data_IF_416270467854
#
_entry.id   IF_416270467854
#
_cell.length_a   1.000
_cell.length_b   1.000
_cell.length_c   1.000
_cell.angle_alpha   90.00
_cell.angle_beta   90.00
_cell.angle_gamma   90.00
#
_symmetry.space_group_name_H-M   'P 1'
#
loop_
_entity.id
_entity.type
_entity.pdbx_description
1 polymer ?
#
# COMPACT_ATOMS: atom_id res chain seq x y z
N UNK A 1 -1.93 -0.38 19.32
CA UNK A 1 -0.48 0.04 18.67
C UNK A 1 -0.91 1.73 17.69
N UNK A 2 -0.06 2.47 18.11
CA UNK A 2 -0.35 3.71 16.66
C UNK A 2 0.25 3.41 15.44
N UNK A 3 -0.22 4.43 14.22
CA UNK A 3 -0.11 4.66 13.03
C UNK A 3 0.88 5.21 12.70
N UNK A 4 1.96 5.35 12.40
CA UNK A 4 3.01 6.24 11.98
C UNK A 4 2.79 5.99 10.61
N UNK A 5 2.79 7.92 9.72
CA UNK A 5 2.05 7.77 8.21
C UNK A 5 3.79 8.38 7.81
N UNK A 6 4.24 7.80 6.75
CA UNK A 6 5.39 8.09 5.80
C UNK A 6 4.59 8.35 3.81
N UNK A 7 4.69 9.39 3.68
CA UNK A 7 5.10 9.97 2.42
C UNK A 7 6.06 9.89 1.61
N UNK A 8 5.90 9.34 0.41
CA UNK A 8 7.25 9.55 -0.37
C UNK A 8 7.08 10.81 -0.94
N UNK A 9 8.27 11.31 -1.88
CA UNK A 9 8.26 12.66 -2.69
C UNK A 9 6.88 12.28 -3.95
N UNK A 10 7.14 11.27 -4.22
CA UNK A 10 5.69 11.29 -5.51
C UNK A 10 4.57 11.32 -4.74
N UNK A 11 4.14 10.71 -3.87
CA UNK A 11 3.10 10.83 -3.36
C UNK A 11 2.48 12.33 -2.71
N UNK A 12 3.91 13.04 -2.21
CA UNK A 12 3.74 14.25 -2.08
C UNK A 12 2.97 15.60 -3.22
N UNK A 13 4.29 15.13 -4.46
CA UNK A 13 3.77 15.23 -5.53
C UNK A 13 2.61 15.37 -6.41
N UNK A 14 2.06 14.19 -6.68
CA UNK A 14 0.88 13.72 -6.82
C UNK A 14 -0.67 14.27 -5.73
N UNK A 15 -0.14 14.74 -4.68
CA UNK A 15 -1.35 15.43 -3.92
C UNK A 15 -1.21 17.11 -4.54
N UNK A 16 -0.15 17.02 -4.71
CA UNK A 16 -0.23 18.51 -4.65
C UNK A 16 -0.61 18.94 -6.04
N UNK A 17 -0.98 18.22 -7.05
CA UNK A 17 -1.69 18.38 -8.44
C UNK A 17 -3.27 18.33 -7.98
N UNK A 18 -3.39 17.41 -7.06
CA UNK A 18 -4.91 17.43 -6.95
C UNK A 18 -5.60 18.80 -6.85
N UNK A 19 -6.95 18.91 -7.12
CA UNK A 19 -8.01 19.76 -6.85
C UNK A 19 -8.36 19.63 -5.26
N UNK A 20 -8.73 20.68 -4.60
CA UNK A 20 -8.93 21.42 -3.31
C UNK A 20 -9.91 19.71 -2.62
N UNK A 21 -10.97 19.70 -3.30
CA UNK A 21 -11.78 18.23 -3.07
C UNK A 21 -11.18 17.74 -2.91
N UNK A 22 -10.38 17.12 -3.86
CA UNK A 22 -9.49 15.87 -3.90
C UNK A 22 -8.67 15.32 -2.85
N UNK A 23 -7.92 16.57 -2.54
CA UNK A 23 -7.21 16.66 -1.54
C UNK A 23 -7.75 16.23 -0.41
N UNK A 24 -8.71 16.86 -0.17
CA UNK A 24 -9.78 17.08 1.27
C UNK A 24 -10.47 15.25 1.01
N UNK A 25 -10.74 14.47 0.30
CA UNK A 25 -11.31 13.56 0.06
C UNK A 25 -9.97 12.45 0.54
N UNK A 26 -9.02 12.73 0.05
CA UNK A 26 -7.70 11.84 0.15
C UNK A 26 -7.13 11.31 1.44
N UNK A 27 -7.14 12.78 2.04
CA UNK A 27 -7.00 13.24 4.17
C UNK A 27 -7.67 12.66 4.36
N UNK A 28 -9.35 12.77 4.48
CA UNK A 28 -10.19 12.02 5.12
C UNK A 28 -10.20 10.91 4.88
N UNK A 29 -9.64 10.03 4.32
CA UNK A 29 -9.91 8.46 3.56
C UNK A 29 -8.73 8.11 4.40
N UNK A 30 -7.49 8.94 4.67
CA UNK A 30 -6.46 8.04 5.22
C UNK A 30 -6.37 8.20 6.82
N UNK A 31 -7.56 9.28 7.22
CA UNK A 31 -7.97 9.39 8.35
C UNK A 31 -8.43 8.43 8.97
N UNK A 32 -9.90 7.69 8.12
CA UNK A 32 -10.52 6.40 8.21
C UNK A 32 -9.94 5.47 8.34
N UNK A 33 -9.11 5.41 7.09
CA UNK A 33 -7.90 4.82 6.92
C UNK A 33 -7.27 4.00 8.82
N UNK A 34 -6.54 4.85 9.34
CA UNK A 34 -5.67 5.23 10.77
C UNK A 34 -6.17 5.10 11.71
N UNK A 35 -7.85 5.31 11.57
CA UNK A 35 -9.24 5.04 12.48
C UNK A 35 -9.02 3.95 12.73
N UNK A 36 -9.24 3.01 12.08
CA UNK A 36 -9.71 1.69 11.50
C UNK A 36 -8.19 0.45 12.00
N UNK A 37 -7.41 1.07 11.26
CA UNK A 37 -6.02 0.13 11.99
C UNK A 37 -5.59 -0.01 13.65
N UNK A 38 -5.98 1.34 13.72
CA UNK A 38 -5.97 1.98 15.34
C UNK A 38 -6.74 0.82 16.41
N UNK A 39 -7.82 0.84 15.57
CA UNK A 39 -9.40 0.16 16.40
C UNK A 39 -9.10 -1.40 16.47
N UNK A 40 -8.48 -1.91 15.42
CA UNK A 40 -8.68 -3.58 15.73
C UNK A 40 -7.41 -4.06 16.65
N UNK A 41 -7.84 -5.01 17.40
CA UNK A 41 -7.27 -6.32 17.95
C UNK A 41 -6.60 -7.17 17.51
N UNK A 42 -7.31 -7.37 16.24
CA UNK A 42 -6.95 -8.71 15.60
C UNK A 42 -6.28 -8.46 14.16
N UNK A 43 -5.18 -9.57 13.56
CA UNK A 43 -4.22 -8.99 12.76
C UNK A 43 -4.71 -8.22 11.28
N UNK A 44 -3.47 -7.64 11.20
CA UNK A 44 -3.86 -6.62 10.03
C UNK A 44 -4.30 -7.40 8.79
N UNK A 45 -4.13 -8.46 8.13
CA UNK A 45 -4.75 -8.90 7.28
C UNK A 45 -6.33 -8.85 7.23
N UNK A 46 -6.94 -9.00 9.02
CA UNK A 46 -7.92 -8.95 8.75
C UNK A 46 -8.91 -7.76 8.84
N UNK A 47 -8.68 -6.50 8.88
CA UNK A 47 -8.46 -5.13 8.72
C UNK A 47 -8.61 -4.93 6.86
N UNK A 48 -7.75 -5.54 6.05
CA UNK A 48 -7.48 -4.89 4.58
C UNK A 48 -8.65 -6.50 4.36
N UNK A 49 -8.90 -7.09 4.63
CA UNK A 49 -9.98 -8.83 4.13
C UNK A 49 -11.55 -8.23 4.32
N UNK A 50 -11.41 -7.76 5.29
CA UNK A 50 -13.19 -7.66 5.75
C UNK A 50 -13.55 -5.99 5.82
N UNK A 51 -13.18 -5.06 5.83
CA UNK A 51 -14.19 -3.69 5.69
C UNK A 51 -13.35 -3.17 4.19
N UNK A 52 -12.00 -3.77 3.44
CA UNK A 52 -11.54 -2.86 2.68
C UNK A 52 -11.06 -3.65 1.34
N UNK A 53 -11.98 -5.42 1.63
CA UNK A 53 -12.06 -6.17 0.27
C UNK A 53 -12.35 -5.65 -0.67
N UNK A 54 -13.56 -4.78 -0.94
CA UNK A 54 -14.18 -4.18 -2.24
C UNK A 54 -13.36 -3.13 -2.73
N UNK A 55 -12.00 -3.08 -1.68
CA UNK A 55 -11.57 -1.32 -2.16
C UNK A 55 -10.34 -1.84 -3.26
N UNK A 56 -9.67 -2.80 -2.28
CA UNK A 56 -8.59 -3.79 -2.33
C UNK A 56 -8.58 -4.45 -4.06
N UNK A 57 -8.23 -4.26 -4.99
CA UNK A 57 -7.98 -5.08 -6.35
C UNK A 57 -6.79 -6.21 -5.60
N UNK A 58 -7.09 -7.46 -5.99
CA UNK A 58 -6.18 -8.46 -5.36
C UNK A 58 -4.55 -8.25 -6.18
N UNK A 59 -3.62 -7.71 -5.33
CA UNK A 59 -2.02 -8.17 -6.13
C UNK A 59 -1.48 -9.79 -6.95
N UNK A 60 -2.14 -10.69 -6.61
CA UNK A 60 -2.37 -12.17 -7.57
C UNK A 60 -1.99 -11.85 -8.71
N UNK A 61 -2.94 -11.06 -9.12
CA UNK A 61 -2.85 -10.75 -10.46
C UNK A 61 -1.97 -9.64 -11.88
N UNK A 62 -1.08 -9.12 -10.74
CA UNK A 62 -0.04 -8.35 -11.20
C UNK A 62 1.38 -8.67 -10.93
N UNK A 63 1.44 -9.47 -10.15
CA UNK A 63 3.59 -10.14 -9.87
C UNK A 63 3.47 -11.52 -9.35
N UNK A 64 3.90 -12.28 -9.88
CA UNK A 64 4.32 -13.51 -9.44
C UNK A 64 5.51 -13.45 -8.13
N UNK A 65 5.50 -13.08 -7.20
CA UNK A 65 6.19 -12.65 -6.05
C UNK A 65 6.77 -13.86 -5.16
N UNK A 66 5.87 -14.88 -5.94
CA UNK A 66 6.82 -16.50 -4.54
C UNK A 66 5.74 -15.85 -3.79
N UNK A 67 6.65 -16.56 -2.34
CA UNK A 67 5.45 -16.70 -0.81
C UNK A 67 6.37 -14.92 -0.06
N UNK A 68 6.74 -14.28 -1.25
CA UNK A 68 6.40 -12.72 -0.36
C UNK A 68 5.19 -12.17 -0.99
N UNK A 69 4.30 -12.29 0.54
CA UNK A 69 3.22 -11.26 0.75
C UNK A 69 3.58 -10.04 0.50
N UNK A 70 3.70 -9.33 -0.90
CA UNK A 70 3.42 -8.03 -1.11
C UNK A 70 2.52 -7.37 0.09
N UNK A 71 2.99 -6.71 1.00
CA UNK A 71 2.39 -5.35 1.81
C UNK A 71 1.83 -4.72 0.79
N UNK A 72 1.65 -4.06 -0.34
CA UNK A 72 1.31 -3.10 -1.17
C UNK A 72 0.48 -3.40 -1.74
N UNK A 73 -1.11 -2.24 -1.70
CA UNK A 73 -2.11 -2.02 -1.70
C UNK A 73 -2.55 -1.60 -2.35
N UNK A 74 -3.57 -1.15 -2.94
CA UNK A 74 -4.77 -0.47 -3.93
C UNK A 74 -5.92 0.01 -3.01
N UNK A 75 -6.19 1.32 -2.56
CA UNK A 75 -7.44 1.77 -1.59
C UNK A 75 -8.44 2.67 -2.39
N UNK A 76 -9.56 2.65 -2.97
CA UNK A 76 -10.17 3.33 -3.93
C UNK A 76 -10.49 4.88 -2.66
N UNK A 77 -9.97 5.96 -2.96
CA UNK A 77 -10.68 7.18 -2.49
C UNK A 77 -12.15 7.94 -2.67
N UNK A 78 -12.77 7.44 -4.00
CA UNK A 78 -13.14 8.07 -4.76
C UNK A 78 -13.60 6.69 -5.94
N UNK A 79 -14.82 7.03 -6.93
CA UNK A 79 -15.11 6.50 -8.11
C UNK A 79 -13.78 6.67 -9.32
N UNK A 80 -12.60 7.89 -8.88
CA UNK A 80 -12.05 8.42 -10.19
C UNK A 80 -10.20 8.42 -9.53
N UNK A 81 -10.30 8.10 -8.08
CA UNK A 81 -9.39 8.60 -7.48
C UNK A 81 -8.83 7.19 -6.07
N UNK A 82 -7.61 6.73 -6.65
CA UNK A 82 -7.19 5.45 -6.04
C UNK A 82 -5.88 6.20 -5.23
N UNK A 83 -5.75 5.98 -3.74
CA UNK A 83 -4.41 5.38 -3.51
C UNK A 83 -3.57 4.57 -3.62
N UNK A 84 -2.29 4.07 -3.45
CA UNK A 84 -1.09 3.19 -3.55
C UNK A 84 -0.54 3.23 -2.51
N UNK A 85 -0.70 2.15 -1.36
CA UNK A 85 -0.01 1.89 -0.10
C UNK A 85 0.20 0.79 0.46
N UNK A 86 1.23 0.91 1.29
CA UNK A 86 1.76 -0.20 2.51
C UNK A 86 1.45 0.05 3.93
N UNK A 87 0.94 -1.55 4.53
CA UNK A 87 1.03 -1.22 5.86
C UNK A 87 1.62 -2.22 6.15
N UNK A 88 2.92 -2.37 7.06
CA UNK A 88 3.80 -2.79 8.08
C UNK A 88 3.99 -2.62 9.32
N UNK A 89 4.21 -4.18 10.05
CA UNK A 89 4.25 -3.69 11.68
C UNK A 89 5.17 -3.56 11.67
N UNK A 90 5.59 -2.41 12.76
CA UNK A 90 7.08 -2.48 13.54
C UNK A 90 6.77 -2.64 14.97
N UNK A 91 6.93 -3.90 15.31
CA UNK A 91 6.85 -4.76 16.79
C UNK A 91 8.04 -3.71 17.84
N UNK A 92 9.59 -3.06 17.05
CA UNK A 92 10.14 -2.64 18.37
C UNK A 92 9.81 -1.12 18.73
N UNK A 93 8.78 -0.34 17.99
CA UNK A 93 8.14 0.28 18.19
C UNK A 93 6.72 0.99 18.46
N UNK A 94 6.34 -0.59 18.73
CA UNK A 94 5.00 -0.71 18.73
C UNK A 94 3.89 0.02 18.18
N UNK A 95 4.09 -0.17 16.68
CA UNK A 95 3.26 0.54 15.56
C UNK A 95 3.01 0.13 14.54
N UNK A 96 2.18 0.76 13.65
CA UNK A 96 2.02 0.63 12.20
C UNK A 96 2.47 1.52 11.42
N UNK A 97 3.17 0.88 10.19
CA UNK A 97 4.03 1.85 9.50
C UNK A 97 3.46 2.10 8.23
N UNK A 98 2.30 2.71 7.80
CA UNK A 98 1.53 3.05 6.66
C UNK A 98 2.17 4.06 5.62
N UNK A 99 2.76 3.53 5.07
CA UNK A 99 3.33 4.05 3.48
C UNK A 99 2.78 4.72 2.43
N UNK A 100 2.67 5.40 1.95
CA UNK A 100 1.85 6.47 1.05
C UNK A 100 2.21 6.49 -0.46
N UNK A 101 2.28 5.72 -1.26
CA UNK A 101 3.14 5.61 -2.01
C UNK A 101 2.70 6.63 -4.07
N UNK A 102 1.72 6.54 -3.86
CA UNK A 102 1.27 7.18 -4.91
C UNK A 102 -0.59 7.57 -4.26
N UNK A 103 -0.96 8.77 -5.27
CA UNK A 103 -2.40 9.21 -5.39
C UNK A 103 -3.06 9.14 -6.87
N UNK A 104 -3.38 8.48 -7.65
CA UNK A 104 -3.71 8.41 -8.93
C UNK A 104 -5.34 8.39 -8.96
N UNK A 105 -5.27 8.81 -10.47
CA UNK A 105 -6.71 8.13 -11.09
C UNK A 105 -6.75 6.77 -11.62
N UNK A 106 -8.26 6.53 -10.82
CA UNK A 106 -8.35 4.86 -11.54
C UNK A 106 -8.04 4.10 -12.63
N UNK A 107 -8.21 5.03 -13.28
CA UNK A 107 -7.59 4.71 -15.09
C UNK A 107 -6.12 4.59 -15.26
N UNK A 108 -5.56 4.99 -14.48
CA UNK A 108 -3.82 5.05 -14.13
C UNK A 108 -2.91 3.73 -13.46
N UNK A 109 -4.19 3.70 -12.66
CA UNK A 109 -3.99 3.15 -11.26
C UNK A 109 -3.25 1.36 -11.75
N UNK A 110 -3.37 0.83 -12.75
CA UNK A 110 -2.35 -0.60 -12.96
C UNK A 110 -1.32 -0.73 -13.21
N UNK A 111 -0.63 0.75 -13.89
CA UNK A 111 0.43 0.76 -14.58
C UNK A 111 1.27 1.89 -13.68
N UNK A 112 0.54 2.60 -12.86
CA UNK A 112 1.33 2.61 -11.37
C UNK A 112 1.68 2.32 -10.62
N UNK A 113 0.86 0.66 -10.37
CA UNK A 113 0.96 0.08 -8.94
C UNK A 113 2.09 -0.98 -9.60
N UNK A 114 2.49 -1.56 -10.66
CA UNK A 114 3.36 -2.14 -11.30
C UNK A 114 4.69 -1.08 -11.52
N UNK A 115 4.79 -0.23 -11.46
CA UNK A 115 5.97 1.15 -11.87
C UNK A 115 6.41 0.76 -10.02
N UNK A 116 5.63 0.88 -9.02
CA UNK A 116 5.60 1.13 -7.61
C UNK A 116 6.24 -0.27 -7.07
N UNK A 117 5.80 -1.16 -7.57
CA UNK A 117 6.21 -2.81 -7.03
C UNK A 117 6.91 -3.30 -7.59
N UNK A 118 7.64 -2.97 -9.35
CA UNK A 118 8.66 -2.89 -9.84
C UNK A 118 10.01 -2.25 -8.86
N UNK A 119 9.84 -0.98 -8.42
CA UNK A 119 10.48 -0.47 -7.63
C UNK A 119 10.61 -0.49 -6.54
N UNK A 120 9.95 -1.11 -5.91
CA UNK A 120 10.42 -1.49 -4.43
C UNK A 120 10.94 -3.48 -4.62
N UNK A 121 10.29 -4.19 -5.32
CA UNK A 121 10.49 -5.14 -5.41
C UNK A 121 12.08 -5.65 -6.49
N UNK A 122 12.49 -5.33 -7.56
CA UNK A 122 13.11 -5.39 -7.97
C UNK A 122 14.54 -4.96 -7.44
N UNK A 123 14.38 -3.52 -6.70
CA UNK A 123 15.63 -3.23 -6.54
C UNK A 123 16.13 -4.08 -5.56
N UNK A 124 15.85 -5.39 -5.32
CA UNK A 124 16.11 -6.29 -3.87
C UNK A 124 16.78 -7.03 -5.08
N UNK A 125 18.27 -7.06 -4.81
CA UNK A 125 19.29 -8.49 -4.96
C UNK A 125 18.35 -9.41 -5.31
N UNK A 126 18.10 -10.11 -6.33
CA UNK A 126 18.43 -11.38 -6.60
C UNK A 126 18.72 -11.90 -5.27
N UNK A 127 18.59 -12.67 -4.43
CA UNK A 127 19.45 -13.31 -3.85
C UNK A 127 19.49 -14.95 -4.36
N UNK A 128 20.53 -15.14 -4.69
CA UNK A 128 20.92 -16.10 -5.42
C UNK A 128 20.17 -17.23 -4.93
N UNK A 129 19.37 -18.20 -5.56
CA UNK A 129 19.21 -18.93 -5.26
C UNK A 129 20.17 -20.19 -5.66
N UNK A 130 21.41 -20.11 -4.62
CA UNK A 130 22.57 -20.55 -3.98
C UNK A 130 21.74 -22.07 -3.34
N UNK A 131 20.92 -22.87 -4.08
CA UNK A 131 20.34 -24.03 -3.77
C UNK A 131 20.51 -24.80 -5.06
N UNK A 132 21.21 -24.28 -6.13
CA UNK A 132 21.78 -25.49 -6.97
C UNK A 132 22.79 -26.49 -5.86
N UNK A 133 22.28 -28.11 -6.45
CA UNK A 133 23.07 -29.40 -5.77
C UNK A 133 23.71 -29.22 -4.59
N UNK A 134 22.58 -29.67 -3.38
CA UNK A 134 22.89 -30.57 -2.65
C UNK A 134 22.09 -31.79 -2.04
N UNK A 135 21.77 -32.70 -2.38
CA UNK A 135 22.42 -34.02 -2.66
C UNK A 135 21.83 -35.00 -3.40
#
# INVERSE_FOLDING_TARGET
MKVFIEETIEFASDLDGLELNEKAAVIQSIEQLVSSISCSETNLEAVCHTSLAQEFRSPELLLDLGDYNASLFIFNVTDSLTLILSINDDPIFEQHILTLFRAVELSQVEQVYQAVATSLYQALPQTNSALAKVA
#
